data_IF_293016271227
#
_entry.id   IF_293016271227
#
_cell.length_a   1.000
_cell.length_b   1.000
_cell.length_c   1.000
_cell.angle_alpha   90.00
_cell.angle_beta   90.00
_cell.angle_gamma   90.00
#
_symmetry.space_group_name_H-M   'P 1'
#
loop_
_entity.id
_entity.type
_entity.pdbx_description
1 polymer ?
#
# COMPACT_ATOMS: atom_id res chain seq x y z
N UNK A 1 -5.65 17.11 2.90
CA UNK A 1 -7.38 17.36 2.19
C UNK A 1 -8.42 15.90 2.33
N UNK A 2 -9.65 15.75 1.50
CA UNK A 2 -10.01 14.96 1.76
C UNK A 2 -9.19 13.43 1.31
N UNK A 3 -8.83 13.73 0.18
CA UNK A 3 -7.92 12.84 -0.70
C UNK A 3 -6.70 12.17 -0.21
N UNK A 4 -6.09 12.88 0.72
CA UNK A 4 -4.73 12.71 1.52
C UNK A 4 -5.29 11.56 2.44
N UNK A 5 -6.55 12.08 3.41
CA UNK A 5 -6.82 11.82 4.50
C UNK A 5 -7.54 10.17 3.76
N UNK A 6 -7.83 9.84 3.31
CA UNK A 6 -8.54 8.93 2.27
C UNK A 6 -7.30 7.59 2.23
N UNK A 7 -6.54 7.79 1.65
CA UNK A 7 -5.32 7.81 1.00
C UNK A 7 -4.16 7.07 2.40
N UNK A 8 -4.05 7.84 3.53
CA UNK A 8 -3.97 7.78 4.67
C UNK A 8 -4.59 6.60 5.45
N UNK A 9 -5.68 6.36 5.64
CA UNK A 9 -6.40 5.58 6.14
C UNK A 9 -6.69 4.14 5.51
N UNK A 10 -6.24 4.13 4.18
CA UNK A 10 -6.03 3.43 3.16
C UNK A 10 -4.78 2.83 3.30
N UNK A 11 -4.13 3.14 2.99
CA UNK A 11 -2.72 2.48 3.19
C UNK A 11 -2.02 2.62 5.22
N UNK A 12 -3.19 2.70 5.91
CA UNK A 12 -2.57 1.78 7.46
C UNK A 12 -2.86 2.69 8.53
N UNK A 13 -3.44 4.28 8.15
CA UNK A 13 -3.72 4.76 9.23
C UNK A 13 -5.35 4.50 9.91
N UNK A 14 -4.64 4.72 11.08
CA UNK A 14 -5.96 3.88 11.82
C UNK A 14 -6.92 4.82 12.16
N UNK A 15 -7.44 5.97 11.98
CA UNK A 15 -7.99 6.86 12.57
C UNK A 15 -9.02 7.14 12.54
N UNK A 16 -10.08 7.02 10.93
CA UNK A 16 -10.85 7.24 11.03
C UNK A 16 -10.97 6.42 9.09
N UNK A 17 -12.26 5.50 9.45
CA UNK A 17 -12.57 4.64 8.44
C UNK A 17 -12.14 4.98 6.77
N UNK A 18 -11.61 4.52 6.01
CA UNK A 18 -11.79 4.96 4.44
C UNK A 18 -13.33 5.63 4.12
N UNK A 19 -14.34 4.72 3.67
CA UNK A 19 -15.37 5.14 3.44
C UNK A 19 -15.86 6.03 4.31
N UNK A 20 -15.66 6.42 5.80
CA UNK A 20 -16.13 7.83 6.15
C UNK A 20 -15.74 8.51 5.82
N UNK A 21 -14.14 8.59 5.58
CA UNK A 21 -13.99 9.92 4.53
C UNK A 21 -14.51 10.35 3.24
N UNK A 22 -14.58 8.82 2.36
CA UNK A 22 -15.65 8.79 1.34
C UNK A 22 -16.63 9.52 1.02
N UNK A 23 -17.65 9.26 2.13
CA UNK A 23 -19.08 9.71 2.24
C UNK A 23 -18.91 11.03 2.72
N UNK A 24 -18.29 11.41 3.70
CA UNK A 24 -17.80 13.15 4.04
C UNK A 24 -17.42 14.00 2.58
N UNK A 25 -16.42 13.49 1.51
CA UNK A 25 -16.08 13.79 0.61
C UNK A 25 -17.21 14.30 -0.64
N UNK A 26 -18.08 13.13 -0.33
CA UNK A 26 -19.14 13.10 -1.36
C UNK A 26 -20.14 13.69 -1.20
N UNK A 27 -20.28 14.36 0.19
CA UNK A 27 -21.53 15.39 0.50
C UNK A 27 -20.50 16.38 0.63
N UNK A 28 -19.36 16.54 0.52
CA UNK A 28 -18.50 18.02 0.78
C UNK A 28 -18.75 18.16 2.50
N UNK A 29 -18.78 17.48 3.35
CA UNK A 29 -19.29 17.30 5.14
C UNK A 29 -17.58 17.69 5.58
N UNK A 30 -17.34 18.76 5.77
CA UNK A 30 -15.81 19.24 7.13
C UNK A 30 -16.41 18.24 7.90
N UNK A 31 -14.82 17.56 8.08
CA UNK A 31 -14.61 16.83 9.44
C UNK A 31 -13.15 17.28 9.86
N UNK A 32 -13.60 17.15 11.28
CA UNK A 32 -12.90 17.53 12.36
C UNK A 32 -12.18 16.22 12.94
N UNK A 33 -11.49 15.97 13.16
CA UNK A 33 -10.80 14.72 13.91
C UNK A 33 -9.84 15.58 15.60
N UNK A 34 -10.52 15.19 16.38
CA UNK A 34 -10.48 15.49 18.06
C UNK A 34 -10.29 14.36 18.50
N UNK A 35 -9.23 15.06 19.37
CA UNK A 35 -9.18 14.11 21.24
C UNK A 35 -10.09 14.05 22.20
N UNK A 36 -10.75 12.93 22.41
CA UNK A 36 -11.72 13.02 23.81
C UNK A 36 -11.45 13.71 24.96
N UNK A 37 -10.05 13.45 25.07
CA UNK A 37 -9.25 13.83 26.57
C UNK A 37 -9.17 14.84 26.88
N UNK A 38 -9.13 15.97 25.47
CA UNK A 38 -8.46 17.53 25.72
C UNK A 38 -9.26 18.50 24.47
N UNK A 39 -9.36 19.40 24.92
CA UNK A 39 -10.18 20.53 24.32
C UNK A 39 -8.93 21.29 22.98
N UNK A 40 -8.16 20.12 22.92
CA UNK A 40 -7.27 20.71 21.34
C UNK A 40 -7.90 20.78 19.98
N UNK A 41 -7.42 21.83 19.11
CA UNK A 41 -8.29 22.34 17.89
C UNK A 41 -8.05 21.12 16.88
N UNK A 42 -7.51 20.22 16.75
CA UNK A 42 -7.76 18.96 16.38
C UNK A 42 -7.34 19.25 14.82
N UNK A 43 -7.35 18.03 13.81
CA UNK A 43 -7.36 18.38 12.84
C UNK A 43 -8.62 18.62 12.10
N UNK A 44 -8.59 19.45 10.88
CA UNK A 44 -9.68 19.76 10.31
C UNK A 44 -9.59 19.32 8.54
N UNK A 45 -10.09 18.44 8.19
CA UNK A 45 -10.25 17.43 6.87
C UNK A 45 -11.69 18.44 6.01
N UNK A 46 -10.85 19.02 4.70
CA UNK A 46 -11.76 19.93 3.94
C UNK A 46 -11.21 19.41 2.43
N UNK A 47 -12.08 19.71 1.58
CA UNK A 47 -11.89 20.21 0.16
C UNK A 47 -10.92 21.31 -0.16
N UNK A 48 -10.70 22.47 0.64
CA UNK A 48 -9.92 23.21 0.88
C UNK A 48 -8.98 23.26 1.60
N UNK A 49 -7.58 22.56 1.47
CA UNK A 49 -6.80 22.74 2.18
C UNK A 49 -5.86 23.19 1.50
N UNK A 50 -5.16 24.22 3.00
CA UNK A 50 -4.18 25.54 2.53
C UNK A 50 -3.19 24.64 1.87
N UNK A 51 -2.27 24.69 0.58
CA UNK A 51 -1.36 24.39 0.09
C UNK A 51 -0.10 25.30 1.23
N UNK A 52 0.41 24.31 1.79
CA UNK A 52 1.65 24.74 2.30
C UNK A 52 2.84 24.69 1.65
N UNK A 53 3.22 26.24 1.32
CA UNK A 53 4.34 26.54 0.26
C UNK A 53 5.88 25.58 0.92
N UNK A 54 6.45 24.58 -0.14
CA UNK A 54 7.63 23.92 -0.35
C UNK A 54 7.46 22.80 0.76
N UNK A 55 5.83 22.23 1.20
CA UNK A 55 5.93 21.09 1.58
C UNK A 55 5.51 19.77 0.67
N UNK A 56 6.19 18.67 0.70
CA UNK A 56 6.29 18.02 -0.51
C UNK A 56 5.93 16.60 -0.17
N UNK A 57 5.78 16.39 1.65
CA UNK A 57 5.30 14.71 1.79
C UNK A 57 4.44 15.51 3.06
N UNK A 58 3.22 14.98 3.24
CA UNK A 58 2.04 15.31 3.92
C UNK A 58 1.77 13.90 5.37
N UNK A 59 2.23 12.75 5.07
CA UNK A 59 2.22 11.90 5.92
C UNK A 59 3.01 10.82 5.36
N UNK A 60 3.54 10.27 6.82
CA UNK A 60 3.87 8.59 6.29
C UNK A 60 2.99 8.27 7.53
N UNK A 61 2.44 6.83 6.51
CA UNK A 61 1.73 5.54 6.86
C UNK A 61 2.46 4.40 6.75
N UNK A 62 2.51 3.46 7.85
CA UNK A 62 3.01 1.81 8.08
C UNK A 62 1.66 1.09 7.95
N UNK A 63 2.05 -0.24 7.49
CA UNK A 63 0.93 -1.72 7.41
C UNK A 63 2.41 -2.40 7.77
N UNK A 64 2.24 -3.11 8.91
CA UNK A 64 2.88 -4.26 9.21
C UNK A 64 2.69 -5.72 9.11
N UNK A 65 2.65 -6.96 9.52
CA UNK A 65 2.57 -7.99 9.01
C UNK A 65 2.08 -8.44 7.50
N UNK A 66 3.17 -7.94 6.63
CA UNK A 66 3.00 -8.08 5.17
C UNK A 66 3.81 -9.25 4.89
N UNK A 67 3.37 -9.96 3.97
CA UNK A 67 4.16 -11.00 3.26
C UNK A 67 4.90 -10.68 1.78
N UNK A 68 6.12 -10.77 1.42
CA UNK A 68 6.40 -10.67 -0.13
C UNK A 68 6.15 -11.79 -0.83
N UNK A 69 5.54 -12.26 -2.18
CA UNK A 69 5.66 -13.14 -2.43
C UNK A 69 6.23 -13.02 -3.74
N UNK A 70 6.71 -13.80 -4.67
CA UNK A 70 7.52 -14.06 -5.69
C UNK A 70 7.21 -15.33 -6.45
N UNK A 71 6.38 -15.32 -7.60
CA UNK A 71 6.16 -16.50 -8.06
C UNK A 71 6.99 -16.25 -9.88
N UNK A 72 7.91 -16.76 -10.28
CA UNK A 72 8.49 -17.15 -11.64
C UNK A 72 8.18 -17.86 -12.65
N UNK A 73 8.16 -17.45 -13.44
CA UNK A 73 7.98 -18.40 -14.60
C UNK A 73 8.74 -19.40 -15.03
N UNK A 74 9.94 -18.86 -15.20
CA UNK A 74 10.93 -20.19 -15.21
C UNK A 74 11.12 -21.54 -14.32
N UNK A 75 9.86 -21.23 -13.04
CA UNK A 75 9.65 -22.29 -11.77
C UNK A 75 8.90 -22.87 -12.32
N UNK A 76 8.24 -22.77 -13.16
CA UNK A 76 6.72 -23.17 -13.81
C UNK A 76 6.42 -22.74 -14.72
N UNK A 77 6.95 -22.83 -15.64
CA UNK A 77 6.66 -23.11 -17.15
C UNK A 77 6.19 -24.07 -17.97
N UNK A 78 5.52 -24.97 -17.30
CA UNK A 78 5.71 -26.19 -17.55
C UNK A 78 4.11 -26.25 -16.99
N UNK A 79 3.55 -25.35 -16.05
CA UNK A 79 2.25 -25.07 -15.51
C UNK A 79 1.37 -24.44 -16.32
N UNK A 80 0.22 -25.13 -16.59
CA UNK A 80 -0.87 -24.13 -17.51
C UNK A 80 -1.34 -22.77 -16.97
N UNK A 81 -1.40 -23.30 -15.49
CA UNK A 81 -1.63 -22.63 -14.58
C UNK A 81 -1.06 -21.22 -14.00
N UNK A 82 -0.06 -20.98 -14.42
CA UNK A 82 0.90 -20.17 -13.91
C UNK A 82 0.07 -18.44 -14.53
N UNK A 83 -0.72 -18.53 -15.97
CA UNK A 83 -1.35 -17.42 -15.94
C UNK A 83 -2.59 -17.03 -15.43
N UNK A 84 -3.16 -18.36 -14.90
CA UNK A 84 -4.59 -18.03 -13.72
C UNK A 84 -4.28 -17.47 -12.42
N UNK A 85 -3.11 -17.60 -11.93
CA UNK A 85 -2.13 -17.49 -10.27
C UNK A 85 -3.47 -16.15 -9.72
N UNK A 86 -3.73 -14.80 -10.72
CA UNK A 86 -4.21 -13.94 -9.99
C UNK A 86 -5.60 -14.51 -9.65
N UNK A 87 -6.06 -15.03 -10.91
CA UNK A 87 -7.33 -15.69 -10.72
C UNK A 87 -8.28 -16.48 -9.13
N UNK A 88 -6.72 -17.53 -9.22
CA UNK A 88 -6.77 -18.54 -8.49
C UNK A 88 -7.29 -17.73 -7.15
N UNK A 89 -6.29 -16.97 -6.84
CA UNK A 89 -5.94 -16.03 -5.53
C UNK A 89 -7.15 -15.63 -5.30
N UNK A 90 -8.01 -14.37 -6.40
CA UNK A 90 -8.97 -13.97 -6.25
C UNK A 90 -10.42 -15.00 -5.96
N UNK A 91 -10.82 -16.28 -6.51
CA UNK A 91 -11.99 -16.65 -6.14
C UNK A 91 -11.64 -17.39 -4.75
N UNK A 92 -10.40 -17.69 -4.25
CA UNK A 92 -10.26 -17.58 -3.12
C UNK A 92 -10.07 -16.43 -1.81
N UNK A 93 -10.62 -15.26 -2.26
CA UNK A 93 -10.65 -14.25 -1.47
C UNK A 93 -9.69 -13.60 -0.97
N UNK A 94 -8.10 -13.58 -1.46
CA UNK A 94 -7.26 -13.54 -0.80
C UNK A 94 -6.27 -12.32 -1.30
N UNK A 95 -6.16 -11.10 -0.90
CA UNK A 95 -6.04 -9.59 -1.20
C UNK A 95 -5.02 -9.46 -1.63
N UNK A 96 -4.56 -9.20 -2.41
CA UNK A 96 -3.41 -8.27 -3.01
C UNK A 96 -3.03 -7.26 -2.71
N UNK A 97 -1.82 -6.63 -2.63
CA UNK A 97 -1.03 -5.40 -2.43
C UNK A 97 0.23 -5.43 -3.53
N UNK A 98 0.87 -4.35 -3.58
CA UNK A 98 1.80 -3.80 -4.08
C UNK A 98 2.20 -4.86 -5.50
N UNK A 99 1.48 -4.99 -6.24
CA UNK A 99 1.10 -5.89 -7.63
C UNK A 99 2.43 -5.34 -8.75
N UNK A 100 3.07 -6.30 -8.67
CA UNK A 100 4.26 -5.62 -9.89
C UNK A 100 4.25 -7.34 -11.02
N UNK A 101 3.95 -7.43 -12.34
CA UNK A 101 3.53 -8.67 -13.08
C UNK A 101 5.08 -7.61 -14.11
N UNK A 102 6.05 -8.63 -13.94
CA UNK A 102 6.60 -8.54 -14.62
C UNK A 102 6.91 -9.94 -16.11
N UNK A 103 7.37 -9.72 -16.90
CA UNK A 103 7.16 -10.82 -17.87
C UNK A 103 7.89 -12.29 -18.09
N UNK A 104 8.77 -12.35 -16.50
CA UNK A 104 9.07 -13.86 -16.16
C UNK A 104 8.85 -13.86 -14.88
N UNK A 105 8.52 -12.76 -13.96
CA UNK A 105 8.03 -12.80 -12.52
C UNK A 105 6.94 -12.33 -12.21
N UNK A 106 5.84 -12.49 -11.02
CA UNK A 106 5.22 -11.85 -10.49
C UNK A 106 5.57 -11.64 -9.00
N UNK A 107 5.29 -10.79 -8.48
CA UNK A 107 5.95 -9.77 -7.62
C UNK A 107 4.56 -9.05 -6.86
N UNK A 108 4.19 -9.83 -5.60
CA UNK A 108 3.21 -9.03 -5.12
C UNK A 108 3.35 -9.27 -3.15
N UNK A 109 2.34 -8.53 -2.88
CA UNK A 109 2.10 -8.72 -0.85
C UNK A 109 0.84 -9.12 -0.90
N UNK A 110 0.72 -10.05 0.18
CA UNK A 110 -0.11 -10.73 0.89
C UNK A 110 -0.81 -10.21 2.53
N UNK A 111 -1.45 -10.17 2.88
CA UNK A 111 -1.11 -9.81 4.32
C UNK A 111 -0.81 -11.15 5.08
N UNK A 112 -0.46 -11.61 6.09
CA UNK A 112 0.37 -12.79 6.73
C UNK A 112 -0.92 -13.91 7.21
N UNK A 113 -1.55 -13.12 7.04
CA UNK A 113 -2.80 -13.98 8.02
C UNK A 113 -3.74 -14.77 6.97
N UNK A 114 -3.50 -14.40 5.52
CA UNK A 114 -3.76 -15.05 4.54
C UNK A 114 -2.82 -16.15 3.60
N UNK A 115 -1.69 -16.13 4.47
CA UNK A 115 -0.54 -17.78 4.01
C UNK A 115 -1.27 -18.82 3.78
N UNK A 116 -1.82 -19.24 5.34
CA UNK A 116 -2.31 -20.64 5.02
C UNK A 116 -3.02 -20.91 4.19
N UNK A 117 -4.00 -20.30 4.10
CA UNK A 117 -5.05 -20.10 2.73
C UNK A 117 -4.10 -20.26 1.10
N UNK A 118 -3.16 -19.33 1.26
CA UNK A 118 -1.95 -18.87 -0.14
C UNK A 118 -1.37 -19.99 -0.26
N UNK A 119 -0.99 -21.00 0.38
CA UNK A 119 -0.26 -22.30 0.63
C UNK A 119 -1.08 -23.30 -0.60
N UNK A 120 -2.70 -23.14 0.11
CA UNK A 120 -3.08 -24.04 -0.30
C UNK A 120 -3.71 -24.71 -2.11
N UNK A 121 -4.33 -22.83 -1.98
CA UNK A 121 -4.11 -22.29 -3.44
C UNK A 121 -2.85 -22.73 -4.19
N UNK A 122 -1.54 -22.03 -3.66
CA UNK A 122 -0.98 -22.76 -4.34
C UNK A 122 -0.48 -23.75 -5.05
N UNK A 123 -0.52 -25.02 -3.68
CA UNK A 123 -0.32 -26.19 -4.17
C UNK A 123 -1.63 -26.85 -4.67
N UNK A 124 -2.77 -26.59 -4.88
CA UNK A 124 -3.75 -27.26 -5.29
C UNK A 124 -3.41 -26.34 -7.36
N UNK A 125 -2.76 -25.21 -7.57
CA UNK A 125 -2.50 -24.76 -8.93
C UNK A 125 -1.15 -25.44 -9.22
N UNK A 126 -0.73 -26.57 -8.68
CA UNK A 126 0.70 -27.23 -8.48
C UNK A 126 1.79 -25.74 -9.20
N UNK A 127 1.75 -24.61 -8.28
CA UNK A 127 2.97 -23.29 -8.61
C UNK A 127 3.71 -23.45 -7.40
N UNK A 128 5.02 -23.21 -7.91
CA UNK A 128 6.16 -22.83 -6.63
C UNK A 128 6.28 -21.24 -6.82
N UNK A 129 6.56 -20.76 -5.18
CA UNK A 129 6.63 -19.51 -5.24
C UNK A 129 7.73 -19.38 -4.24
N UNK A 130 8.72 -18.14 -3.54
CA UNK A 130 9.12 -17.79 -2.79
C UNK A 130 8.54 -16.53 -2.04
N UNK A 131 8.63 -16.68 -0.55
CA UNK A 131 7.99 -15.90 0.04
C UNK A 131 8.88 -15.12 1.39
N UNK A 132 8.98 -14.04 1.29
CA UNK A 132 9.36 -12.88 2.71
C UNK A 132 8.51 -12.91 3.60
N UNK A 133 8.34 -13.42 4.89
CA UNK A 133 7.59 -12.87 6.09
C UNK A 133 7.77 -11.45 6.77
N UNK A 134 7.63 -10.86 7.35
CA UNK A 134 7.79 -9.80 8.21
C UNK A 134 8.28 -8.84 7.84
N UNK A 135 7.16 -8.28 6.67
CA UNK A 135 7.47 -7.27 5.91
C UNK A 135 6.75 -6.02 6.48
N UNK A 136 7.36 -4.84 6.24
CA UNK A 136 6.38 -3.56 6.94
C UNK A 136 6.40 -2.86 5.48
N UNK A 137 5.24 -2.03 5.03
CA UNK A 137 5.05 -1.81 3.73
C UNK A 137 4.96 -0.05 4.60
N UNK A 138 5.88 0.65 3.87
CA UNK A 138 5.73 2.06 4.14
C UNK A 138 5.30 3.29 2.99
N UNK A 139 4.49 3.96 3.28
CA UNK A 139 3.38 4.72 2.43
C UNK A 139 4.00 6.38 2.56
N UNK A 140 4.17 6.70 1.46
CA UNK A 140 4.51 8.27 2.23
C UNK A 140 3.32 9.16 0.57
N UNK A 141 2.85 9.66 1.66
CA UNK A 141 1.42 10.66 1.01
C UNK A 141 1.38 12.36 0.83
N UNK A 142 1.59 12.47 -0.60
CA UNK A 142 1.42 13.99 -0.40
C UNK A 142 1.19 14.66 -1.94
N UNK A 143 0.42 15.96 -2.08
CA UNK A 143 0.34 16.41 -3.43
C UNK A 143 1.52 16.72 -3.85
N UNK A 144 2.38 17.82 -3.20
CA UNK A 144 3.60 18.07 -3.27
C UNK A 144 4.84 17.23 -3.86
N UNK A 145 4.36 15.77 -3.88
CA UNK A 145 5.41 14.99 -4.40
C UNK A 145 5.27 14.94 -6.17
N UNK A 146 4.42 15.29 -6.59
CA UNK A 146 4.08 15.00 -7.92
C UNK A 146 4.79 15.84 -8.87
N UNK A 147 5.71 15.25 -9.68
CA UNK A 147 6.07 16.04 -10.59
C UNK A 147 7.80 17.04 -10.01
N UNK A 148 8.14 16.73 -9.00
CA UNK A 148 9.13 17.01 -8.14
C UNK A 148 9.99 16.05 -8.22
N UNK A 149 11.44 16.00 -9.28
CA UNK A 149 12.45 15.62 -9.12
C UNK A 149 13.35 15.12 -8.13
N UNK A 150 13.80 14.06 -7.74
CA UNK A 150 14.48 13.86 -6.54
C UNK A 150 14.09 13.28 -5.31
N UNK A 151 12.78 13.08 -4.99
CA UNK A 151 11.67 12.80 -3.91
C UNK A 151 12.17 11.24 -3.40
N UNK A 152 11.81 10.37 -4.83
CA UNK A 152 12.74 8.90 -4.10
C UNK A 152 13.76 8.86 -4.21
N UNK A 153 14.73 9.37 -4.75
CA UNK A 153 16.03 9.28 -4.76
C UNK A 153 16.62 10.20 -3.24
N UNK A 154 15.92 10.92 -2.87
CA UNK A 154 15.80 11.30 -1.28
C UNK A 154 15.75 10.16 0.04
N UNK A 155 14.52 9.63 -0.71
CA UNK A 155 14.17 8.60 0.45
C UNK A 155 14.77 7.37 0.66
N UNK A 156 15.34 6.51 -0.48
CA UNK A 156 16.04 5.73 -1.00
C UNK A 156 17.21 5.85 -0.22
N UNK A 157 17.58 6.92 -0.07
CA UNK A 157 19.36 7.62 0.42
C UNK A 157 18.98 7.55 1.57
N UNK A 158 18.17 7.76 2.25
CA UNK A 158 18.27 7.42 3.59
C UNK A 158 17.89 6.63 4.39
N UNK A 159 17.09 5.74 3.54
CA UNK A 159 16.50 3.77 3.67
C UNK A 159 17.87 3.46 3.61
N UNK A 160 18.73 3.02 2.36
CA UNK A 160 20.31 2.93 2.33
C UNK A 160 21.39 3.42 3.82
N UNK A 161 21.17 4.29 4.20
CA UNK A 161 22.32 4.67 4.77
C UNK A 161 21.96 4.34 6.30
N UNK A 162 20.75 3.86 6.71
CA UNK A 162 20.14 3.06 7.82
C UNK A 162 20.28 1.84 7.75
N UNK A 163 20.53 1.00 6.73
CA UNK A 163 20.95 -0.10 6.54
C UNK A 163 19.46 -1.03 6.38
N UNK A 164 18.76 -0.14 6.05
CA UNK A 164 16.88 -0.91 5.58
C UNK A 164 17.12 -1.22 4.30
N UNK A 165 17.06 -2.62 4.13
CA UNK A 165 16.94 -3.42 2.80
C UNK A 165 15.31 -2.74 2.12
N UNK A 166 15.24 -2.17 1.05
CA UNK A 166 13.94 -2.30 0.74
C UNK A 166 13.90 -2.73 -0.62
N UNK A 167 12.68 -3.68 -0.26
CA UNK A 167 12.80 -5.12 -1.26
C UNK A 167 11.53 -4.61 -2.88
N UNK A 168 10.69 -3.85 -2.70
CA UNK A 168 9.85 -3.15 -3.13
C UNK A 168 9.50 -2.04 -3.51
N UNK A 169 9.07 -1.30 -4.29
CA UNK A 169 8.53 -0.01 -4.77
C UNK A 169 7.56 0.10 -5.85
N UNK A 170 6.22 1.03 -5.50
CA UNK A 170 5.57 1.12 -6.31
C UNK A 170 5.40 2.69 -6.44
N UNK A 171 4.88 3.40 -6.91
CA UNK A 171 4.06 5.04 -7.48
C UNK A 171 2.88 5.03 -7.01
N UNK A 172 1.82 5.92 -6.68
CA UNK A 172 0.64 5.85 -7.46
C UNK A 172 0.11 7.28 -8.46
N UNK A 173 -0.23 7.21 -9.41
CA UNK A 173 -0.45 8.76 -9.72
C UNK A 173 -2.13 9.12 -9.76
N UNK A 174 -2.44 9.25 -8.23
CA UNK A 174 -3.69 9.54 -7.90
C UNK A 174 -4.10 11.07 -8.70
N UNK A 175 -4.49 11.03 -9.83
CA UNK A 175 -5.41 12.44 -10.25
C UNK A 175 -6.10 13.06 -9.63
#
# INVERSE_FOLDING_TARGET
>A
SYNEVFQMADQGARVIHPRAVKIAMDGNVPLVIKNTLNDGKGTIITNSAVEVPGKVVDSITSMDNRVQITVKYSENKDSPNYYTLLDGLANNLISLDLINVFPYEEVFTIDDVDMDNFDIVMKNLGLNYTAIRGCTKISLIGSGMRGVPGVIAKILKVLFEENIKVLQTADSHTT
#
